data_IF_768086798649
#
_entry.id   IF_768086798649
#
_cell.length_a   1.000
_cell.length_b   1.000
_cell.length_c   1.000
_cell.angle_alpha   90.00
_cell.angle_beta   90.00
_cell.angle_gamma   90.00
#
_symmetry.space_group_name_H-M   'P 1'
#
loop_
_entity.id
_entity.type
_entity.pdbx_description
1 polymer ?
#
# COMPACT_ATOMS: atom_id res chain seq x y z
N UNK A 1 -0.71 40.87 -0.54
CA UNK A 1 -0.01 40.20 0.35
C UNK A 1 -0.33 38.99 1.61
N UNK A 2 -1.56 37.85 0.76
CA UNK A 2 -1.62 36.99 1.43
C UNK A 2 -1.47 35.93 0.71
N UNK A 3 -0.80 35.76 -0.48
CA UNK A 3 -0.37 34.53 -0.82
C UNK A 3 1.09 33.55 0.00
N UNK A 4 1.63 34.56 0.67
CA UNK A 4 3.11 34.23 1.41
C UNK A 4 2.58 33.55 2.29
N UNK A 5 1.31 33.32 3.61
CA UNK A 5 1.63 32.84 4.69
C UNK A 5 0.80 31.35 4.60
N UNK A 6 1.09 30.52 4.02
CA UNK A 6 0.52 29.43 3.77
C UNK A 6 1.75 28.55 4.34
N UNK A 7 1.65 27.34 5.30
CA UNK A 7 2.73 26.77 6.03
C UNK A 7 3.39 25.82 4.86
N UNK A 8 4.37 25.25 5.32
CA UNK A 8 5.29 24.39 4.36
C UNK A 8 4.72 22.86 4.11
N UNK A 9 3.46 22.41 3.49
CA UNK A 9 3.01 21.66 3.09
C UNK A 9 3.57 20.52 2.05
N UNK A 10 4.24 19.15 2.94
CA UNK A 10 5.35 18.31 2.12
C UNK A 10 4.66 18.51 0.25
N UNK A 11 5.96 18.06 0.12
CA UNK A 11 5.90 17.02 -1.73
C UNK A 11 6.01 15.73 -1.30
N UNK A 12 4.63 15.00 -2.18
CA UNK A 12 4.34 14.12 -1.85
C UNK A 12 5.05 12.66 -2.03
N UNK A 13 5.88 11.95 -1.57
CA UNK A 13 6.71 10.75 -1.59
C UNK A 13 6.46 10.39 -2.89
N UNK A 14 7.41 9.89 -3.75
CA UNK A 14 7.25 9.11 -4.92
C UNK A 14 8.05 9.42 -6.25
N UNK A 15 9.74 10.07 -6.29
CA UNK A 15 10.52 10.08 -7.50
C UNK A 15 11.73 10.41 -6.75
N UNK A 16 12.15 9.09 -6.82
CA UNK A 16 13.47 8.83 -6.13
C UNK A 16 14.47 9.01 -7.06
N UNK A 17 15.47 9.94 -7.46
CA UNK A 17 16.26 10.01 -8.55
C UNK A 17 16.97 9.76 -8.17
N UNK A 18 18.15 9.01 -8.77
CA UNK A 18 19.62 8.34 -8.38
C UNK A 18 20.38 9.34 -7.56
N UNK A 19 21.30 9.16 -6.77
CA UNK A 19 22.46 10.19 -6.59
C UNK A 19 22.93 10.87 -7.44
N UNK A 20 23.19 10.07 -8.73
CA UNK A 20 23.75 10.91 -9.72
C UNK A 20 22.73 11.61 -10.98
N UNK A 21 21.41 11.46 -11.10
CA UNK A 21 20.54 12.34 -11.46
C UNK A 21 20.72 13.79 -11.65
N UNK A 22 21.15 14.10 -13.08
CA UNK A 22 21.25 15.41 -13.16
C UNK A 22 19.79 16.35 -12.80
N UNK A 23 18.69 15.89 -12.77
CA UNK A 23 17.50 16.37 -12.83
C UNK A 23 16.68 16.04 -11.75
N UNK A 24 17.46 15.76 -10.70
CA UNK A 24 16.93 15.82 -9.37
C UNK A 24 16.19 16.78 -8.78
N UNK A 25 14.76 16.37 -7.85
CA UNK A 25 13.62 17.09 -7.61
C UNK A 25 14.15 19.14 -7.62
N UNK A 26 13.61 19.80 -8.94
CA UNK A 26 14.12 21.20 -8.97
C UNK A 26 13.90 22.13 -7.69
N UNK A 27 14.92 22.85 -7.24
CA UNK A 27 14.69 23.35 -5.70
C UNK A 27 13.35 24.78 -6.11
N UNK A 28 12.26 24.61 -5.05
CA UNK A 28 11.24 25.76 -5.52
C UNK A 28 11.75 27.44 -5.47
N UNK A 29 11.15 27.76 -6.64
CA UNK A 29 11.65 29.22 -7.22
C UNK A 29 11.73 29.86 -5.60
N UNK A 30 10.65 29.88 -4.50
CA UNK A 30 10.42 30.11 -3.38
C UNK A 30 11.84 29.81 -2.35
N UNK A 31 12.16 29.22 -2.25
CA UNK A 31 13.80 28.56 -1.29
C UNK A 31 14.59 29.45 -2.33
N UNK A 32 14.48 29.52 -3.25
CA UNK A 32 15.80 30.12 -3.76
C UNK A 32 15.44 31.69 -3.57
N UNK A 33 14.49 32.74 -3.47
CA UNK A 33 13.81 33.45 -3.31
C UNK A 33 14.10 33.88 -1.20
N UNK A 34 13.91 32.83 -0.91
CA UNK A 34 14.14 32.99 0.55
C UNK A 34 15.49 33.25 1.63
N UNK A 35 16.46 32.16 0.04
CA UNK A 35 17.87 31.76 0.26
C UNK A 35 18.39 33.37 -0.22
N UNK A 36 18.02 33.82 -1.24
CA UNK A 36 18.42 35.31 -1.80
C UNK A 36 18.18 36.45 -0.45
N UNK A 37 16.66 36.57 -0.31
CA UNK A 37 16.25 37.26 0.65
C UNK A 37 17.27 37.78 2.10
N UNK A 38 17.74 35.92 2.70
CA UNK A 38 18.31 35.55 3.72
C UNK A 38 20.20 36.02 4.08
N UNK A 39 20.53 36.03 2.35
CA UNK A 39 22.03 36.40 2.18
C UNK A 39 21.52 38.15 1.92
N UNK A 40 20.83 38.88 2.16
CA UNK A 40 20.77 40.28 1.08
C UNK A 40 20.63 40.75 3.06
N UNK A 41 20.22 40.04 4.00
CA UNK A 41 19.59 40.97 5.31
C UNK A 41 21.08 41.14 5.82
N UNK A 42 22.05 40.92 6.55
CA UNK A 42 23.49 41.23 6.69
C UNK A 42 24.13 42.19 5.92
N UNK A 43 23.91 41.94 4.37
CA UNK A 43 24.75 43.12 3.36
C UNK A 43 24.07 44.83 3.85
N UNK A 44 22.38 44.53 3.78
CA UNK A 44 21.92 45.82 4.39
C UNK A 44 22.10 46.43 5.38
N UNK A 45 21.93 45.18 6.76
CA UNK A 45 22.23 46.09 7.69
C UNK A 45 23.90 46.79 7.77
N UNK A 46 24.49 45.95 7.21
CA UNK A 46 25.91 46.67 7.20
C UNK A 46 26.01 47.77 6.52
N UNK A 47 25.45 48.05 5.17
CA UNK A 47 25.15 49.27 4.24
C UNK A 47 24.37 50.73 5.56
N UNK A 48 23.25 49.98 6.29
CA UNK A 48 22.72 51.05 6.35
C UNK A 48 23.01 51.72 8.10
N UNK A 49 23.58 50.45 8.82
CA UNK A 49 23.63 51.03 10.20
C UNK A 49 24.82 51.99 10.32
N UNK A 50 25.11 52.58 11.21
CA UNK A 50 26.20 53.17 12.08
C UNK A 50 26.70 52.70 12.90
N UNK A 51 27.83 52.11 12.52
CA UNK A 51 29.13 51.45 12.72
C UNK A 51 29.85 51.29 14.30
N UNK A 52 29.16 51.84 15.05
CA UNK A 52 29.20 52.21 16.91
C UNK A 52 28.07 50.90 17.19
N UNK A 53 27.09 50.68 16.07
CA UNK A 53 26.03 49.48 16.72
C UNK A 53 26.38 48.16 16.62
N UNK A 54 27.12 47.96 15.61
CA UNK A 54 27.58 46.76 14.87
C UNK A 54 28.14 45.90 15.66
N UNK A 55 29.30 46.66 16.84
CA UNK A 55 30.10 46.19 17.41
C UNK A 55 29.83 44.68 18.24
N UNK A 56 28.08 44.91 18.90
CA UNK A 56 27.16 44.05 19.48
C UNK A 56 26.75 43.36 18.98
N UNK A 57 26.50 43.44 18.08
CA UNK A 57 25.32 42.26 17.25
C UNK A 57 25.87 42.28 15.95
N UNK A 58 27.41 42.02 15.37
CA UNK A 58 27.56 41.66 13.87
C UNK A 58 27.30 40.23 13.32
N UNK A 59 28.04 39.30 14.27
CA UNK A 59 27.81 37.66 14.64
C UNK A 59 26.32 37.30 14.09
N UNK A 60 25.33 38.05 14.61
CA UNK A 60 23.86 37.95 14.45
C UNK A 60 23.23 37.75 13.19
N UNK A 61 23.95 38.77 12.50
CA UNK A 61 23.24 39.41 11.57
C UNK A 61 23.72 38.82 10.22
N UNK A 62 25.03 37.57 10.40
CA UNK A 62 25.21 36.57 9.16
C UNK A 62 24.70 35.79 9.25
N UNK A 63 24.04 34.80 10.82
CA UNK A 63 23.51 33.73 10.67
C UNK A 63 22.55 33.56 9.69
N UNK A 64 21.49 34.38 8.90
CA UNK A 64 20.55 33.72 8.32
C UNK A 64 21.13 33.87 6.94
N UNK A 65 22.96 33.95 6.97
CA UNK A 65 23.63 33.41 5.52
C UNK A 65 24.05 31.86 5.47
N UNK A 66 23.47 31.60 6.78
CA UNK A 66 23.26 30.08 6.86
C UNK A 66 21.83 29.31 6.25
N UNK A 67 20.72 30.08 6.30
CA UNK A 67 19.30 29.57 5.38
C UNK A 67 19.90 29.38 4.22
N UNK A 68 20.32 29.86 3.07
CA UNK A 68 20.23 28.65 1.71
C UNK A 68 21.39 27.43 1.90
N UNK A 69 22.27 27.35 2.80
CA UNK A 69 22.95 25.88 2.90
C UNK A 69 22.02 25.12 3.28
N UNK A 70 21.23 25.82 4.46
CA UNK A 70 19.69 24.76 5.20
C UNK A 70 19.18 24.24 4.37
N UNK A 71 18.49 25.19 3.32
CA UNK A 71 17.71 24.99 2.39
C UNK A 71 17.75 24.03 1.50
N UNK A 72 18.86 24.96 0.81
CA UNK A 72 19.88 23.46 -0.13
C UNK A 72 19.89 22.25 0.08
N UNK A 73 20.47 21.78 1.28
CA UNK A 73 20.32 20.59 1.71
C UNK A 73 18.96 20.06 2.49
N UNK A 74 18.28 20.39 2.92
CA UNK A 74 17.01 20.08 2.95
C UNK A 74 15.74 19.75 1.78
N UNK A 75 15.87 20.55 0.84
CA UNK A 75 15.66 20.50 -0.63
C UNK A 75 16.27 19.13 -1.93
N UNK A 76 17.60 18.46 -1.24
CA UNK A 76 18.19 17.81 -1.99
C UNK A 76 18.36 16.48 -0.96
N UNK A 77 17.49 16.71 -0.27
CA UNK A 77 17.04 15.55 0.66
C UNK A 77 18.35 14.76 1.46
N UNK A 78 19.11 15.77 1.91
CA UNK A 78 20.46 15.46 2.57
C UNK A 78 20.18 15.87 4.06
N UNK A 79 19.24 14.60 4.83
CA UNK A 79 18.51 14.79 6.02
C UNK A 79 19.84 14.93 7.04
N UNK A 80 20.82 14.41 7.03
CA UNK A 80 21.90 14.39 7.82
C UNK A 80 22.38 15.81 7.92
N UNK A 81 22.79 16.14 6.27
CA UNK A 81 23.42 17.75 6.39
C UNK A 81 22.60 18.79 7.08
N UNK A 82 21.32 18.74 7.05
CA UNK A 82 20.25 19.72 7.11
C UNK A 82 20.07 19.83 8.49
N UNK A 83 20.12 18.36 9.35
CA UNK A 83 20.06 18.46 10.75
C UNK A 83 21.40 19.36 11.04
N UNK A 84 22.55 18.75 10.75
CA UNK A 84 24.15 19.50 11.11
C UNK A 84 23.90 20.95 10.89
N UNK A 85 23.49 21.85 10.18
CA UNK A 85 23.39 22.99 9.73
C UNK A 85 22.28 23.56 10.76
N UNK A 86 21.16 22.87 10.59
CA UNK A 86 20.24 23.84 11.33
C UNK A 86 20.55 23.41 13.32
N UNK A 87 21.42 22.06 13.61
CA UNK A 87 22.08 22.29 14.91
C UNK A 87 23.36 23.60 15.25
N UNK A 88 23.78 23.52 14.25
CA UNK A 88 25.18 24.53 13.74
C UNK A 88 24.39 25.99 14.31
N UNK A 89 23.35 26.72 13.73
CA UNK A 89 22.28 27.66 13.56
C UNK A 89 22.15 27.70 14.77
N UNK A 90 21.50 26.53 15.81
CA UNK A 90 20.81 27.07 17.25
C UNK A 90 22.02 26.84 17.88
N UNK A 91 22.99 26.63 17.62
CA UNK A 91 24.18 26.68 18.75
C UNK A 91 25.02 28.29 18.93
N UNK A 92 25.63 28.32 17.38
CA UNK A 92 25.55 29.59 17.23
C UNK A 92 24.91 30.63 18.26
N UNK A 93 23.49 30.68 17.83
CA UNK A 93 22.51 31.80 18.42
C UNK A 93 22.55 32.05 19.98
N UNK A 94 22.46 30.83 20.41
CA UNK A 94 22.66 30.48 21.82
C UNK A 94 23.77 31.08 22.70
N UNK A 95 25.13 30.59 21.50
CA UNK A 95 26.02 31.39 22.22
C UNK A 95 26.74 32.64 22.30
N UNK A 96 25.95 33.43 21.49
CA UNK A 96 25.81 35.32 21.10
C UNK A 96 24.50 35.26 21.92
N UNK A 97 23.58 35.20 22.14
CA UNK A 97 22.59 35.22 22.90
C UNK A 97 23.27 35.31 24.39
N UNK A 98 23.94 34.07 24.83
CA UNK A 98 24.50 34.28 26.18
C UNK A 98 25.79 35.13 26.70
N UNK A 99 26.37 35.48 25.03
CA UNK A 99 27.69 36.57 25.58
C UNK A 99 26.76 37.81 25.73
N UNK A 100 26.01 38.03 24.99
CA UNK A 100 24.88 39.56 25.01
C UNK A 100 24.25 40.02 26.45
N UNK A 101 23.59 38.73 26.65
CA UNK A 101 23.15 38.95 28.13
C UNK A 101 24.24 39.03 29.28
N UNK A 102 25.54 38.90 29.17
CA UNK A 102 26.64 39.19 30.01
C UNK A 102 27.30 39.83 29.92
N UNK A 103 27.36 41.14 28.89
CA UNK A 103 28.24 42.64 28.73
C UNK A 103 30.16 42.16 29.37
N UNK A 104 30.04 40.79 28.86
CA UNK A 104 31.35 40.92 28.87
C UNK A 104 32.25 41.22 27.53
N UNK A 105 33.53 41.83 27.82
CA UNK A 105 35.09 42.01 27.11
C UNK A 105 34.79 41.48 25.56
N UNK A 106 35.44 42.13 24.32
CA UNK A 106 35.14 41.44 23.40
C UNK A 106 35.93 39.99 23.24
N UNK A 107 35.05 38.59 22.71
CA UNK A 107 35.57 37.64 22.53
C UNK A 107 36.46 37.44 21.71
N UNK A 108 37.49 36.49 22.77
CA UNK A 108 38.82 35.93 21.62
C UNK A 108 38.71 35.13 19.94
N UNK A 109 38.40 35.92 19.49
CA UNK A 109 38.47 35.28 18.00
C UNK A 109 38.67 33.74 17.80
N UNK A 110 40.18 33.45 18.09
CA UNK A 110 40.71 32.21 17.75
C UNK A 110 40.14 30.80 18.51
N UNK A 111 39.20 31.52 20.02
CA UNK A 111 38.58 30.27 20.95
C UNK A 111 37.28 30.57 20.26
N UNK A 112 36.51 31.55 19.81
CA UNK A 112 35.12 31.37 19.06
C UNK A 112 35.48 30.43 17.91
N UNK A 113 36.22 31.06 16.86
CA UNK A 113 36.55 29.83 15.75
C UNK A 113 36.69 28.45 14.96
N UNK A 114 37.54 28.36 17.24
CA UNK A 114 37.78 26.79 17.38
C UNK A 114 36.32 26.23 18.10
N UNK A 115 35.88 26.34 18.60
CA UNK A 115 34.82 25.87 18.95
C UNK A 115 33.73 25.79 18.01
N UNK A 116 33.68 26.75 17.08
CA UNK A 116 32.31 26.94 16.20
C UNK A 116 33.13 25.54 14.76
N UNK A 117 34.34 25.34 14.68
CA UNK A 117 35.18 24.37 13.60
C UNK A 117 34.65 22.62 14.07
N UNK A 118 34.97 23.00 15.95
CA UNK A 118 34.72 21.52 16.73
C UNK A 118 33.19 21.19 16.79
N UNK A 119 32.35 22.19 16.80
CA UNK A 119 30.98 22.12 16.34
C UNK A 119 30.72 21.40 15.18
N UNK A 120 30.75 22.35 14.58
CA UNK A 120 30.69 21.83 12.78
C UNK A 120 31.16 20.35 12.73
N UNK A 121 32.29 20.23 12.68
CA UNK A 121 33.05 18.72 12.76
C UNK A 121 32.09 17.58 13.38
N UNK A 122 31.85 18.12 14.56
CA UNK A 122 30.95 16.31 15.74
C UNK A 122 29.11 16.94 14.89
N UNK A 123 28.60 18.00 14.47
CA UNK A 123 27.14 18.03 14.06
C UNK A 123 27.65 17.09 12.33
N UNK A 124 28.19 17.26 11.74
CA UNK A 124 28.79 16.59 10.14
C UNK A 124 29.12 15.44 10.37
N UNK A 125 30.22 14.71 11.54
CA UNK A 125 30.07 13.64 11.72
C UNK A 125 28.70 12.54 12.43
N UNK A 126 28.12 13.29 13.44
CA UNK A 126 26.55 12.22 13.46
C UNK A 126 25.88 12.59 12.48
N UNK A 127 25.60 13.92 11.77
CA UNK A 127 24.71 13.65 10.25
C UNK A 127 25.12 12.48 9.44
N UNK A 128 26.62 12.48 9.58
CA UNK A 128 27.12 11.51 8.88
C UNK A 128 26.76 9.77 9.17
N UNK A 129 27.15 9.98 10.44
CA UNK A 129 26.44 8.24 10.92
C UNK A 129 25.05 8.42 10.48
N UNK A 130 24.40 9.06 10.69
CA UNK A 130 22.68 8.75 11.30
C UNK A 130 22.41 8.85 9.66
N UNK A 131 23.25 8.98 8.59
CA UNK A 131 22.85 8.76 6.85
C UNK A 131 23.56 7.28 6.41
N UNK A 132 24.28 6.99 7.18
CA UNK A 132 24.77 5.68 6.87
C UNK A 132 23.94 4.23 7.88
N UNK A 133 23.41 4.72 8.83
CA UNK A 133 22.30 3.89 9.53
C UNK A 133 21.15 3.58 8.79
N UNK A 134 20.79 5.23 8.32
CA UNK A 134 19.38 4.76 7.45
C UNK A 134 19.52 4.42 6.33
N UNK A 135 20.55 4.39 5.42
CA UNK A 135 20.97 3.52 4.32
C UNK A 135 20.68 2.29 4.39
N UNK A 136 21.90 1.84 5.81
CA UNK A 136 22.03 0.05 5.77
C UNK A 136 20.56 -0.69 6.24
N UNK A 137 19.82 -0.06 7.44
CA UNK A 137 18.60 -0.17 7.32
C UNK A 137 17.66 -0.24 6.59
N UNK A 138 17.45 0.78 5.03
CA UNK A 138 16.69 0.99 4.69
C UNK A 138 17.04 -0.62 3.31
N UNK A 139 18.31 -0.46 3.10
CA UNK A 139 18.85 -1.37 2.38
C UNK A 139 18.39 -3.37 2.88
N UNK A 140 18.69 -2.86 4.22
CA UNK A 140 18.05 -4.45 4.45
C UNK A 140 16.70 -4.86 4.72
N UNK A 141 15.91 -3.97 4.84
CA UNK A 141 14.54 -4.16 4.65
C UNK A 141 14.13 -4.04 3.02
N UNK A 142 15.04 -3.77 2.37
CA UNK A 142 14.23 -3.49 0.54
C UNK A 142 15.02 -5.22 0.81
N UNK A 143 16.43 -5.79 1.08
CA UNK A 143 16.27 -6.80 0.89
C UNK A 143 16.06 -8.30 1.72
N UNK A 144 15.18 -7.50 2.32
CA UNK A 144 14.87 -9.03 3.22
C UNK A 144 13.65 -9.62 2.29
N UNK A 145 14.20 -10.97 2.01
CA UNK A 145 13.22 -11.65 0.75
C UNK A 145 12.89 -12.91 1.63
N UNK A 146 12.55 -13.01 2.93
CA UNK A 146 11.84 -13.42 3.85
C UNK A 146 10.93 -13.15 4.65
N UNK A 147 9.73 -13.97 5.11
CA UNK A 147 8.89 -13.49 5.71
C UNK A 147 9.16 -13.45 7.52
N UNK A 148 9.14 -11.93 7.99
CA UNK A 148 9.64 -11.90 9.34
C UNK A 148 9.02 -12.99 10.37
N UNK A 149 7.43 -13.45 10.15
CA UNK A 149 7.11 -14.55 11.09
C UNK A 149 7.39 -16.26 11.03
N UNK A 150 7.23 -16.31 9.38
CA UNK A 150 7.56 -17.73 8.91
C UNK A 150 8.64 -18.07 9.13
N UNK A 151 9.81 -17.19 8.57
CA UNK A 151 10.92 -17.57 7.98
C UNK A 151 11.18 -17.70 6.48
N UNK A 152 10.02 -17.96 5.57
CA UNK A 152 9.70 -18.70 4.07
C UNK A 152 10.40 -17.27 3.69
N UNK A 153 10.18 -17.54 2.06
CA UNK A 153 10.29 -16.64 1.18
C UNK A 153 9.03 -15.50 1.63
N UNK A 154 9.29 -14.10 1.13
CA UNK A 154 7.74 -13.43 0.92
C UNK A 154 7.51 -13.28 -0.23
N UNK A 155 6.19 -12.17 -0.44
CA UNK A 155 5.96 -12.01 -1.74
C UNK A 155 6.59 -11.82 -2.55
N UNK A 156 7.69 -10.37 -2.09
CA UNK A 156 8.64 -9.91 -3.35
C UNK A 156 9.25 -10.64 -3.72
N UNK A 157 10.41 -11.85 -3.00
CA UNK A 157 11.36 -12.93 -3.64
C UNK A 157 10.48 -14.02 -4.35
N UNK A 158 9.29 -14.33 -4.33
CA UNK A 158 8.51 -14.93 -5.14
C UNK A 158 8.13 -13.83 -6.68
N UNK A 159 7.78 -13.01 -6.40
CA UNK A 159 7.34 -12.72 -7.43
C UNK A 159 8.73 -12.32 -8.79
N UNK A 160 9.92 -12.30 -8.02
CA UNK A 160 11.35 -12.10 -8.69
C UNK A 160 11.41 -13.76 -8.92
N UNK A 161 11.22 -14.38 -8.68
CA UNK A 161 11.46 -15.85 -8.72
C UNK A 161 10.50 -16.91 -9.98
N UNK A 162 9.01 -16.12 -9.95
CA UNK A 162 8.38 -16.68 -10.66
C UNK A 162 8.46 -16.02 -12.20
N UNK A 163 8.94 -14.75 -11.75
CA UNK A 163 9.02 -13.69 -13.20
C UNK A 163 10.12 -14.96 -13.79
N UNK A 164 11.24 -15.13 -13.44
CA UNK A 164 11.90 -16.08 -13.70
C UNK A 164 12.12 -17.31 -14.50
N UNK A 165 10.73 -18.02 -13.78
CA UNK A 165 10.31 -19.44 -13.84
C UNK A 165 8.85 -19.56 -14.84
N UNK A 166 8.32 -17.98 -14.96
CA UNK A 166 7.49 -18.07 -16.37
C UNK A 166 8.17 -17.61 -17.43
N UNK A 167 9.53 -17.18 -17.91
CA UNK A 167 10.53 -16.86 -18.94
C UNK A 167 10.90 -17.83 -19.41
N UNK A 168 11.02 -18.95 -18.40
CA UNK A 168 11.83 -20.00 -18.33
C UNK A 168 10.82 -21.37 -19.61
N UNK A 169 9.42 -21.17 -18.91
CA UNK A 169 8.19 -21.91 -19.26
C UNK A 169 7.96 -21.47 -20.77
N UNK A 170 8.35 -20.06 -21.12
CA UNK A 170 7.75 -19.51 -22.31
C UNK A 170 8.62 -19.97 -23.10
N UNK A 171 10.12 -20.35 -23.13
CA UNK A 171 11.18 -21.04 -23.98
C UNK A 171 10.83 -22.38 -23.72
N UNK A 172 9.95 -23.03 -22.67
CA UNK A 172 9.47 -24.73 -23.29
C UNK A 172 9.73 -25.22 -21.62
N UNK A 173 10.10 -24.82 -20.75
CA UNK A 173 9.83 -25.11 -19.50
C UNK A 173 8.72 -25.41 -19.29
N UNK A 174 8.26 -26.00 -17.88
CA UNK A 174 7.11 -26.39 -17.59
C UNK A 174 7.21 -25.59 -15.95
N UNK A 175 6.11 -25.00 -16.00
CA UNK A 175 5.87 -24.05 -14.46
C UNK A 175 4.17 -24.47 -14.38
N UNK A 176 4.11 -24.88 -12.64
CA UNK A 176 2.76 -25.13 -12.53
C UNK A 176 2.80 -24.17 -10.90
N UNK A 177 1.93 -23.11 -10.80
CA UNK A 177 1.87 -22.30 -9.41
C UNK A 177 0.46 -23.06 -8.55
N UNK A 178 0.88 -23.38 -7.75
CA UNK A 178 -0.43 -23.76 -6.48
C UNK A 178 -0.53 -22.32 -5.69
N UNK A 179 -1.85 -21.62 -5.53
CA UNK A 179 -2.29 -21.05 -4.31
C UNK A 179 -2.69 -22.17 -3.41
N UNK A 180 -2.47 -21.43 -1.71
CA UNK A 180 -3.08 -22.33 -1.11
C UNK A 180 -3.24 -21.38 0.39
N UNK A 181 -4.56 -21.78 0.87
CA UNK A 181 -5.20 -20.89 1.79
C UNK A 181 -5.63 -21.63 3.01
N UNK A 182 -5.19 -21.41 4.37
CA UNK A 182 -5.78 -22.27 5.71
C UNK A 182 -6.94 -22.17 5.91
N UNK A 183 -8.45 -23.03 5.81
CA UNK A 183 -9.27 -22.93 5.88
C UNK A 183 -9.69 -22.69 7.79
N UNK A 184 -10.49 -21.55 7.30
CA UNK A 184 -11.21 -20.95 8.75
C UNK A 184 -9.98 -20.35 9.79
N UNK A 185 -9.08 -20.14 8.94
CA UNK A 185 -8.13 -18.98 9.77
C UNK A 185 -8.56 -17.98 10.84
N UNK A 186 -9.45 -16.81 10.09
CA UNK A 186 -10.21 -16.32 11.08
C UNK A 186 -10.89 -16.35 12.13
N UNK A 187 -11.63 -17.31 12.25
CA UNK A 187 -12.45 -18.34 13.15
C UNK A 187 -11.23 -18.77 14.24
N UNK A 188 -10.72 -19.50 13.65
CA UNK A 188 -9.26 -19.90 14.75
C UNK A 188 -8.78 -18.32 15.77
N UNK A 189 -8.20 -17.55 14.83
CA UNK A 189 -7.70 -16.61 15.73
C UNK A 189 -8.58 -15.55 16.44
N UNK A 190 -10.16 -16.06 16.21
CA UNK A 190 -11.02 -15.31 16.39
C UNK A 190 -11.70 -16.19 18.27
N UNK A 191 -11.13 -17.40 18.41
CA UNK A 191 -11.61 -18.31 19.26
C UNK A 191 -10.35 -18.56 19.82
N UNK A 192 -9.07 -18.81 19.59
CA UNK A 192 -7.95 -19.26 20.16
C UNK A 192 -6.92 -17.44 20.40
N UNK A 193 -6.95 -16.61 19.60
CA UNK A 193 -6.26 -15.90 19.66
C UNK A 193 -5.27 -15.54 18.69
N UNK A 194 -4.53 -14.52 18.38
CA UNK A 194 -3.57 -13.89 17.09
C UNK A 194 -2.42 -14.78 17.53
N UNK A 195 -2.06 -15.51 19.06
CA UNK A 195 -0.49 -16.18 19.11
C UNK A 195 -1.00 -17.46 18.55
N UNK A 196 -2.34 -18.25 18.49
CA UNK A 196 -2.70 -19.27 17.80
C UNK A 196 -2.34 -19.28 16.49
N UNK A 197 -2.68 -18.26 15.36
CA UNK A 197 -2.70 -18.38 14.58
C UNK A 197 -1.13 -18.48 14.12
N UNK A 198 -0.66 -17.71 14.81
CA UNK A 198 0.73 -17.61 14.32
C UNK A 198 1.40 -18.52 14.38
N UNK A 199 1.10 -19.50 15.72
CA UNK A 199 1.89 -20.93 15.68
C UNK A 199 1.12 -21.62 14.14
N UNK A 200 -0.45 -21.58 14.20
CA UNK A 200 -0.37 -22.54 12.64
C UNK A 200 0.39 -21.92 11.86
N UNK A 201 0.64 -21.00 11.11
CA UNK A 201 1.23 -20.46 9.86
C UNK A 201 2.69 -20.94 9.79
N UNK A 202 3.41 -20.96 11.21
CA UNK A 202 4.90 -21.48 11.30
C UNK A 202 4.74 -22.87 11.07
N UNK A 203 3.91 -23.20 11.40
CA UNK A 203 3.65 -25.15 11.39
C UNK A 203 3.49 -25.58 10.15
N UNK A 204 2.64 -24.88 9.03
CA UNK A 204 2.22 -24.87 8.18
C UNK A 204 2.88 -24.32 7.22
N UNK A 205 3.93 -23.50 7.58
CA UNK A 205 5.37 -22.53 6.35
C UNK A 205 6.33 -23.93 6.79
N UNK A 206 6.35 -24.78 7.62
CA UNK A 206 7.46 -25.49 7.70
C UNK A 206 6.88 -26.70 7.19
N UNK A 207 5.62 -27.56 6.98
CA UNK A 207 5.74 -28.39 6.34
C UNK A 207 5.25 -28.33 4.73
N UNK A 208 5.02 -27.08 4.59
CA UNK A 208 5.32 -26.90 2.78
C UNK A 208 6.40 -26.43 2.70
N UNK A 209 7.51 -26.29 3.43
CA UNK A 209 8.87 -26.16 3.01
C UNK A 209 9.56 -27.36 3.00
N UNK A 210 8.80 -28.11 3.97
CA UNK A 210 9.48 -29.60 4.35
C UNK A 210 9.36 -30.51 2.85
N UNK A 211 8.11 -30.27 2.02
CA UNK A 211 7.74 -30.83 1.07
C UNK A 211 8.27 -30.17 -0.38
N UNK A 212 8.76 -28.49 -0.06
CA UNK A 212 9.66 -27.99 -1.31
C UNK A 212 10.42 -28.53 -1.96
N UNK A 213 10.69 -28.68 -3.17
CA UNK A 213 11.99 -29.45 -3.73
C UNK A 213 12.91 -28.02 -3.81
N UNK A 214 14.35 -28.79 -3.98
CA UNK A 214 15.11 -27.55 -4.04
C UNK A 214 15.40 -26.61 -5.30
N UNK A 215 14.51 -26.72 -6.26
CA UNK A 215 14.67 -25.83 -7.88
C UNK A 215 13.09 -25.33 -7.19
N UNK A 216 12.50 -25.53 -6.90
CA UNK A 216 10.60 -24.50 -6.42
C UNK A 216 11.26 -23.91 -5.62
N UNK A 217 9.96 -22.90 -5.67
CA UNK A 217 9.76 -22.16 -4.15
C UNK A 217 8.51 -21.74 -3.85
N UNK A 218 8.37 -21.61 -2.43
CA UNK A 218 7.38 -21.34 -1.64
C UNK A 218 7.49 -20.05 -1.38
N UNK A 219 6.19 -19.28 -0.94
CA UNK A 219 6.29 -18.01 -0.36
C UNK A 219 4.83 -17.70 0.59
N UNK A 220 4.69 -17.16 1.08
CA UNK A 220 3.72 -16.28 2.29
C UNK A 220 3.52 -15.05 1.31
N UNK A 221 2.46 -15.05 1.05
CA UNK A 221 1.45 -13.92 0.02
C UNK A 221 1.67 -12.46 1.30
N UNK A 222 0.80 -13.25 2.07
CA UNK A 222 -0.29 -12.06 2.97
C UNK A 222 -0.62 -13.33 4.18
N UNK A 223 -1.19 -12.49 5.42
CA UNK A 223 -2.35 -13.37 5.91
C UNK A 223 -1.75 -14.74 6.13
N UNK A 224 -3.32 -15.58 5.60
CA UNK A 224 -3.16 -17.39 5.35
C UNK A 224 -3.04 -17.76 4.41
N UNK A 225 -2.65 -16.78 3.26
CA UNK A 225 -2.57 -17.31 2.01
C UNK A 225 -0.44 -17.85 1.52
N UNK A 226 -0.32 -19.08 0.88
CA UNK A 226 0.85 -19.05 0.48
C UNK A 226 0.81 -19.34 -0.95
N UNK A 227 2.16 -19.50 -1.60
CA UNK A 227 2.27 -19.90 -3.01
C UNK A 227 3.18 -20.52 -3.66
N UNK A 228 2.86 -21.67 -4.03
CA UNK A 228 4.28 -22.55 -4.70
C UNK A 228 4.08 -22.49 -6.26
N UNK A 229 5.69 -22.04 -6.50
CA UNK A 229 5.67 -22.13 -7.82
C UNK A 229 6.92 -23.37 -8.01
N UNK A 230 6.16 -24.24 -8.71
CA UNK A 230 6.66 -25.80 -9.10
C UNK A 230 7.39 -25.19 -10.41
N UNK A 231 8.95 -25.75 -10.39
CA UNK A 231 9.29 -25.45 -12.19
C UNK A 231 9.51 -27.55 -12.39
N UNK A 232 9.15 -27.92 -13.90
CA UNK A 232 9.68 -29.34 -14.39
C UNK A 232 8.04 -30.23 -13.95
N UNK A 233 7.06 -29.12 -13.19
CA UNK A 233 6.25 -30.41 -13.02
C UNK A 233 4.91 -29.76 -13.88
N UNK A 234 3.69 -31.26 -13.74
CA UNK A 234 2.27 -30.96 -14.29
C UNK A 234 1.51 -30.27 -13.35
N UNK A 235 0.25 -30.24 -13.48
CA UNK A 235 -1.06 -29.84 -13.12
C UNK A 235 -1.04 -31.18 -12.03
N UNK A 236 -0.63 -32.66 -12.11
CA UNK A 236 -0.86 -33.71 -11.41
C UNK A 236 0.57 -33.87 -10.60
N UNK A 237 1.31 -33.61 -10.82
CA UNK A 237 2.69 -33.21 -9.58
C UNK A 237 2.72 -32.55 -8.63
N UNK A 238 1.84 -31.33 -9.21
CA UNK A 238 0.87 -30.27 -8.13
C UNK A 238 0.09 -31.04 -7.21
N UNK A 239 -0.89 -31.33 -7.63
CA UNK A 239 -2.09 -31.67 -6.64
C UNK A 239 -1.41 -32.66 -6.00
N UNK A 240 -0.57 -33.90 -6.43
CA UNK A 240 0.42 -34.98 -4.76
C UNK A 240 1.31 -33.87 -4.49
N UNK A 241 1.54 -32.68 -4.65
CA UNK A 241 2.81 -32.08 -3.67
C UNK A 241 1.64 -31.45 -2.55
N UNK A 242 0.46 -30.90 -3.08
CA UNK A 242 -0.41 -29.87 -2.17
C UNK A 242 -1.14 -31.39 -0.96
N UNK A 243 -1.63 -32.87 -1.82
CA UNK A 243 -1.99 -33.92 -0.74
C UNK A 243 -1.15 -34.62 0.31
N UNK A 244 0.23 -33.92 -0.18
CA UNK A 244 1.22 -34.54 0.67
C UNK A 244 1.22 -33.38 1.48
N UNK A 245 1.11 -32.40 1.51
CA UNK A 245 1.15 -31.24 2.20
C UNK A 245 0.16 -31.57 3.28
N UNK A 246 -1.56 -31.80 3.18
CA UNK A 246 -2.44 -31.89 3.57
C UNK A 246 -1.99 -32.96 4.49
N UNK A 247 -1.97 -34.31 4.46
CA UNK A 247 -1.47 -35.22 4.73
C UNK A 247 -0.93 -35.22 6.00
N UNK A 248 0.69 -34.82 5.75
CA UNK A 248 1.68 -34.07 6.97
C UNK A 248 1.01 -33.02 8.19
N UNK A 249 0.25 -32.19 7.28
CA UNK A 249 -0.23 -31.52 8.32
C UNK A 249 -1.84 -32.37 9.34
N UNK A 250 -2.51 -32.92 8.69
CA UNK A 250 -3.12 -33.96 9.55
C UNK A 250 -2.92 -34.84 10.21
N UNK A 251 -1.16 -35.08 10.33
CA UNK A 251 -0.48 -36.01 11.49
C UNK A 251 0.33 -34.91 12.45
N UNK A 252 0.03 -33.72 12.52
CA UNK A 252 0.74 -33.01 13.35
C UNK A 252 -0.78 -32.67 14.67
N UNK A 253 -0.37 -32.68 15.75
CA UNK A 253 -1.32 -32.34 17.24
C UNK A 253 -0.84 -31.36 17.17
N UNK A 254 -2.06 -30.49 17.00
CA UNK A 254 -2.40 -28.60 17.17
C UNK A 254 -3.04 -28.83 18.39
N UNK A 255 -2.86 -28.09 19.39
CA UNK A 255 -3.49 -27.82 20.21
C UNK A 255 -5.35 -27.32 20.43
N UNK A 256 -5.27 -27.10 19.11
CA UNK A 256 -6.43 -26.04 19.03
C UNK A 256 -7.65 -26.64 17.52
N UNK A 257 -6.80 -27.98 17.07
CA UNK A 257 -7.47 -28.96 16.70
C UNK A 257 -7.18 -29.42 15.12
N UNK A 258 -7.58 -30.23 14.56
CA UNK A 258 -7.20 -29.91 12.73
C UNK A 258 -6.96 -29.01 12.19
N UNK A 259 -5.77 -28.62 11.27
CA UNK A 259 -5.98 -27.62 10.64
C UNK A 259 -5.89 -27.67 8.92
N UNK A 260 -7.10 -27.36 8.15
CA UNK A 260 -7.16 -27.86 6.73
C UNK A 260 -6.68 -26.27 5.74
N UNK A 261 -6.43 -27.51 4.31
CA UNK A 261 -5.79 -26.63 3.72
C UNK A 261 -6.70 -26.48 2.46
N UNK A 262 -7.00 -25.67 1.84
CA UNK A 262 -7.64 -25.55 0.14
C UNK A 262 -6.60 -25.12 -0.31
N UNK A 263 -6.71 -25.40 -2.14
CA UNK A 263 -5.64 -24.81 -3.08
C UNK A 263 -6.20 -24.91 -4.52
N UNK A 264 -5.83 -23.60 -5.22
CA UNK A 264 -5.93 -24.16 -6.65
C UNK A 264 -4.49 -24.39 -7.23
N UNK A 265 -4.85 -25.05 -8.30
CA UNK A 265 -3.69 -25.72 -8.97
C UNK A 265 -3.43 -25.53 -10.41
N UNK A 266 -2.79 -24.46 -11.45
CA UNK A 266 -2.76 -23.90 -12.64
C UNK A 266 -1.38 -23.87 -12.99
N UNK A 267 -1.47 -24.82 -14.21
CA UNK A 267 -0.16 -25.16 -14.60
C UNK A 267 0.08 -24.11 -15.90
N UNK A 268 1.02 -23.63 -16.30
CA UNK A 268 1.47 -22.69 -17.45
C UNK A 268 0.84 -23.19 -18.36
N UNK A 269 0.28 -22.34 -19.55
CA UNK A 269 -0.19 -22.47 -21.11
C UNK A 269 0.66 -21.20 -21.66
N UNK A 270 1.04 -21.74 -22.63
CA UNK A 270 1.41 -20.23 -24.23
C UNK A 270 -0.31 -19.23 -24.32
N UNK A 271 -1.05 -19.76 -23.00
CA UNK A 271 -2.42 -18.64 -23.44
C UNK A 271 -2.24 -17.86 -22.37
N UNK A 272 -1.53 -18.09 -21.28
CA UNK A 272 -1.42 -16.95 -19.87
C UNK A 272 -0.43 -15.78 -20.77
N UNK A 273 -0.76 -14.77 -20.30
CA UNK A 273 -0.37 -13.37 -20.89
C UNK A 273 0.79 -12.80 -19.88
N UNK A 274 0.51 -13.18 -18.38
CA UNK A 274 1.74 -12.99 -17.75
C UNK A 274 1.46 -13.71 -16.51
N UNK A 275 2.97 -13.45 -15.35
CA UNK A 275 2.74 -14.73 -14.19
C UNK A 275 1.72 -13.39 -13.37
N UNK A 276 1.27 -12.42 -13.22
CA UNK A 276 -0.14 -12.28 -12.74
C UNK A 276 -1.10 -13.04 -13.07
N UNK A 277 -1.20 -13.48 -14.38
CA UNK A 277 -2.44 -13.61 -14.62
C UNK A 277 -2.35 -15.55 -14.38
N UNK A 278 -1.32 -16.22 -14.60
CA UNK A 278 -1.13 -17.42 -13.64
C UNK A 278 -1.58 -16.85 -12.38
N UNK A 279 -1.15 -16.32 -11.82
CA UNK A 279 -1.39 -16.87 -9.92
C UNK A 279 -2.93 -16.19 -10.13
N UNK A 280 -3.13 -15.37 -10.68
CA UNK A 280 -5.43 -14.70 -10.99
C UNK A 280 -5.77 -16.32 -11.04
N UNK A 281 -5.91 -17.09 -12.01
CA UNK A 281 -6.17 -18.30 -12.22
C UNK A 281 -6.09 -18.83 -11.18
N UNK A 282 -4.71 -19.30 -10.59
CA UNK A 282 -4.91 -19.96 -9.07
C UNK A 282 -5.56 -19.73 -8.04
N UNK A 283 -6.05 -18.88 -7.64
CA UNK A 283 -6.51 -17.80 -7.02
C UNK A 283 -8.09 -18.06 -7.07
N UNK A 284 -8.74 -18.11 -8.59
CA UNK A 284 -9.98 -18.98 -8.72
C UNK A 284 -9.83 -20.12 -8.32
N UNK A 285 -9.40 -21.10 -8.76
CA UNK A 285 -9.05 -22.80 -8.28
C UNK A 285 -9.20 -22.59 -6.71
N UNK A 286 -8.54 -21.52 -6.13
CA UNK A 286 -8.68 -22.22 -4.13
C UNK A 286 -9.79 -21.77 -4.00
N UNK A 287 -10.57 -20.07 -4.68
CA UNK A 287 -11.85 -19.35 -4.20
C UNK A 287 -13.12 -20.83 -4.11
N UNK A 288 -12.56 -21.62 -5.50
CA UNK A 288 -13.96 -22.34 -5.51
C UNK A 288 -14.11 -23.33 -4.56
N UNK A 289 -12.56 -23.46 -4.04
CA UNK A 289 -12.10 -25.40 -3.27
C UNK A 289 -12.87 -24.60 -2.03
N UNK A 290 -12.41 -23.17 -1.35
CA UNK A 290 -12.98 -22.60 -0.27
C UNK A 290 -14.60 -22.90 -0.22
N UNK A 291 -15.08 -22.24 -1.00
CA UNK A 291 -16.53 -22.23 -1.29
C UNK A 291 -17.47 -23.64 -1.23
N UNK A 292 -16.14 -24.45 -2.28
CA UNK A 292 -16.64 -25.76 -2.42
C UNK A 292 -17.23 -26.66 -0.65
N UNK A 293 -17.16 -26.43 0.15
CA UNK A 293 -16.74 -26.56 1.65
C UNK A 293 -15.22 -26.65 2.47
N UNK A 294 -14.21 -26.47 1.63
CA UNK A 294 -12.69 -26.52 2.00
C UNK A 294 -11.88 -27.96 1.67
N UNK A 295 -10.89 -27.71 2.03
CA UNK A 295 -10.23 -28.59 2.73
C UNK A 295 -9.98 -30.00 1.22
N UNK A 296 -9.81 -29.24 -0.01
CA UNK A 296 -9.44 -29.78 -1.52
C UNK A 296 -8.31 -29.02 -2.30
N UNK A 297 -8.41 -29.52 -3.28
CA UNK A 297 -7.45 -28.97 -4.58
C UNK A 297 -8.34 -29.18 -5.09
N UNK A 298 -8.38 -27.96 -6.35
CA UNK A 298 -9.27 -27.79 -7.29
C UNK A 298 -7.92 -27.67 -8.93
N UNK A 299 -8.07 -28.00 -9.77
CA UNK A 299 -6.99 -27.60 -11.23
C UNK A 299 -7.82 -26.89 -11.37
N UNK A 300 -7.11 -25.66 -11.87
CA UNK A 300 -8.42 -24.47 -12.99
C UNK A 300 -7.47 -24.93 -14.27
N UNK A 301 -8.32 -24.92 -15.48
CA UNK A 301 -8.05 -25.70 -16.45
C UNK A 301 -8.12 -23.97 -16.80
N UNK A 302 -7.55 -23.15 -17.75
CA UNK A 302 -8.01 -21.87 -18.62
C UNK A 302 -8.69 -22.80 -19.98
N UNK A 303 -10.00 -23.16 -20.02
CA UNK A 303 -10.20 -23.97 -22.04
C UNK A 303 -10.18 -22.86 -22.73
N UNK A 304 -9.25 -23.37 -23.65
CA UNK A 304 -9.50 -22.72 -25.22
C UNK A 304 -10.70 -23.42 -25.13
N UNK A 305 -11.85 -22.52 -25.71
CA UNK A 305 -13.89 -22.89 -25.98
C UNK A 305 -14.32 -23.78 -24.91
N UNK A 306 -14.92 -23.29 -23.67
CA UNK A 306 -16.49 -24.08 -23.36
C UNK A 306 -15.91 -25.88 -23.60
N UNK A 307 -15.12 -26.03 -22.50
CA UNK A 307 -15.26 -27.25 -21.88
C UNK A 307 -14.99 -27.43 -20.17
N UNK A 308 -15.67 -27.53 -19.62
CA UNK A 308 -15.38 -27.95 -17.97
C UNK A 308 -15.52 -29.50 -17.40
N UNK A 309 -14.10 -29.53 -17.47
CA UNK A 309 -13.27 -30.84 -17.36
C UNK A 309 -13.02 -30.74 -15.61
N UNK A 310 -14.50 -30.74 -14.82
CA UNK A 310 -14.04 -31.41 -13.50
C UNK A 310 -13.71 -32.03 -12.81
N UNK A 311 -12.71 -32.86 -13.33
CA UNK A 311 -11.94 -33.86 -12.56
C UNK A 311 -11.68 -33.58 -11.06
N UNK A 312 -12.95 -33.66 -10.24
CA UNK A 312 -13.39 -33.62 -8.99
C UNK A 312 -13.50 -34.96 -8.99
N UNK A 313 -12.42 -35.90 -8.64
CA UNK A 313 -12.50 -37.67 -7.92
C UNK A 313 -12.99 -37.71 -6.58
N UNK A 314 -14.06 -37.56 -6.15
CA UNK A 314 -14.81 -38.36 -5.29
C UNK A 314 -16.37 -38.20 -5.41
N UNK A 315 -16.76 -39.42 -5.11
CA UNK A 315 -18.53 -39.87 -5.35
C UNK A 315 -19.31 -38.80 -4.08
N UNK A 316 -20.98 -38.72 -4.93
CA UNK A 316 -22.25 -39.32 -4.59
C UNK A 316 -22.89 -39.20 -5.52
N UNK A 317 -24.11 -39.54 -5.37
CA UNK A 317 -25.39 -39.47 -6.24
C UNK A 317 -26.82 -38.65 -5.78
N UNK A 318 -27.49 -38.04 -6.55
CA UNK A 318 -28.96 -38.00 -6.40
C UNK A 318 -29.72 -36.88 -6.82
N UNK A 319 -31.05 -36.82 -7.31
CA UNK A 319 -31.93 -35.90 -8.05
C UNK A 319 -32.70 -35.20 -6.84
N UNK A 320 -33.24 -34.25 -7.99
CA UNK A 320 -34.05 -33.46 -7.88
C UNK A 320 -34.65 -32.20 -7.70
N UNK A 321 -35.56 -31.92 -8.88
CA UNK A 321 -36.06 -30.32 -9.41
C UNK A 321 -37.04 -29.45 -7.83
N UNK A 322 -37.16 -28.03 -8.63
CA UNK A 322 -38.33 -27.75 -8.16
C UNK A 322 -38.37 -26.32 -8.28
N UNK A 323 -39.25 -25.34 -9.05
CA UNK A 323 -39.67 -24.25 -9.56
C UNK A 323 -40.18 -23.22 -8.09
N UNK A 324 -40.37 -21.70 -8.18
CA UNK A 324 -41.41 -21.02 -8.58
C UNK A 324 -41.32 -19.61 -7.36
N UNK A 325 -41.50 -18.59 -8.52
CA UNK A 325 -41.72 -17.50 -8.15
C UNK A 325 -41.76 -16.18 -7.79
N UNK A 326 -41.50 -15.33 -8.26
CA UNK A 326 -41.66 -13.74 -8.62
C UNK A 326 -42.22 -12.72 -7.23
N UNK A 327 -41.89 -11.18 -7.49
CA UNK A 327 -41.06 -10.20 -8.56
C UNK A 327 -40.00 -9.29 -8.41
N UNK A 328 -39.89 -8.40 -8.95
CA UNK A 328 -39.07 -7.25 -9.00
C UNK A 328 -39.61 -5.95 -9.59
N UNK A 329 -39.08 -4.96 -8.87
CA UNK A 329 -39.50 -3.72 -9.37
C UNK A 329 -38.57 -2.84 -10.33
N UNK A 330 -38.87 -2.44 -11.42
CA UNK A 330 -38.19 -1.88 -12.65
C UNK A 330 -37.59 -0.66 -12.42
N UNK A 331 -36.50 -0.54 -12.62
CA UNK A 331 -36.18 0.83 -13.49
C UNK A 331 -35.24 1.00 -14.55
N UNK A 332 -35.16 1.86 -15.35
CA UNK A 332 -34.05 2.23 -16.55
C UNK A 332 -33.05 3.20 -16.55
N UNK A 333 -31.90 2.88 -17.48
CA UNK A 333 -31.18 3.20 -17.35
C UNK A 333 -31.09 4.99 -17.51
N UNK A 334 -30.41 5.68 -17.33
CA UNK A 334 -30.27 7.47 -17.02
C UNK A 334 -29.04 7.38 -18.23
N UNK A 335 -29.45 8.43 -19.32
CA UNK A 335 -28.76 9.15 -19.67
C UNK A 335 -28.23 10.51 -19.08
N UNK A 336 -27.17 10.62 -18.70
CA UNK A 336 -26.42 11.36 -18.05
C UNK A 336 -24.84 11.44 -17.70
N UNK A 337 -23.99 12.52 -16.93
CA UNK A 337 -22.61 11.72 -16.61
C UNK A 337 -23.21 11.26 -15.10
N UNK A 338 -22.23 9.97 -14.78
CA UNK A 338 -22.42 9.36 -13.48
C UNK A 338 -21.68 10.54 -12.87
N UNK A 339 -22.30 10.19 -11.07
CA UNK A 339 -22.41 10.30 -10.44
C UNK A 339 -21.27 10.02 -8.76
N UNK A 340 -20.18 10.51 -8.32
CA UNK A 340 -19.31 9.86 -7.88
C UNK A 340 -19.60 10.68 -6.45
N UNK A 341 -19.70 10.05 -5.62
CA UNK A 341 -19.36 10.72 -3.61
C UNK A 341 -17.98 10.36 -3.34
N UNK A 342 -17.38 10.68 -3.06
CA UNK A 342 -15.97 10.68 -2.41
C UNK A 342 -16.15 11.29 -0.72
N UNK A 343 -15.64 9.57 0.13
CA UNK A 343 -15.11 10.38 1.53
C UNK A 343 -14.21 10.19 1.91
N UNK A 344 -13.22 10.95 2.54
CA UNK A 344 -12.07 10.71 3.14
C UNK A 344 -12.08 12.31 3.81
N UNK A 345 -11.30 12.27 5.25
CA UNK A 345 -11.20 13.01 6.47
C UNK A 345 -9.83 13.96 5.85
N UNK A 346 -9.39 13.30 4.94
CA UNK A 346 -7.47 14.13 4.45
C UNK A 346 -8.28 14.80 3.72
N UNK A 347 -8.05 16.53 3.45
CA UNK A 347 -8.42 17.57 2.57
C UNK A 347 -7.47 17.13 1.72
N UNK A 348 -6.66 16.91 1.81
CA UNK A 348 -5.30 16.93 0.25
C UNK A 348 -6.04 15.99 -0.40
N UNK A 349 -5.85 14.49 -0.22
CA UNK A 349 -6.33 13.37 -0.44
C UNK A 349 -7.77 13.79 -1.13
N UNK A 350 -9.01 14.01 -0.19
CA UNK A 350 -10.19 14.30 -1.24
C UNK A 350 -9.98 15.14 -2.29
N UNK A 351 -9.11 16.55 -2.19
CA UNK A 351 -9.79 17.23 -3.61
C UNK A 351 -8.45 16.51 -4.64
N UNK A 352 -7.50 15.64 -4.47
CA UNK A 352 -7.19 14.96 -5.23
C UNK A 352 -8.10 13.75 -5.68
N UNK A 353 -8.15 13.29 -5.19
CA UNK A 353 -9.23 11.98 -6.00
C UNK A 353 -10.76 12.78 -6.33
N UNK A 354 -11.53 14.35 -6.02
CA UNK A 354 -12.45 15.01 -6.55
C UNK A 354 -11.79 14.99 -7.91
N UNK A 355 -10.42 15.73 -8.01
CA UNK A 355 -9.52 16.71 -9.56
C UNK A 355 -10.04 15.16 -10.45
N UNK A 356 -9.38 13.86 -10.19
CA UNK A 356 -8.72 12.71 -10.71
C UNK A 356 -10.46 12.59 -11.50
N UNK A 357 -11.46 12.20 -10.59
CA UNK A 357 -12.71 11.86 -10.50
C UNK A 357 -13.56 12.84 -11.72
N UNK A 358 -13.56 13.90 -11.59
CA UNK A 358 -13.83 15.24 -12.48
C UNK A 358 -12.79 14.60 -13.91
N UNK A 359 -11.85 14.51 -14.11
CA UNK A 359 -11.37 14.58 -15.32
C UNK A 359 -11.61 13.49 -15.76
N UNK A 360 -11.91 12.30 -15.24
CA UNK A 360 -13.13 11.38 -15.93
C UNK A 360 -14.13 11.11 -16.22
N UNK A 361 -14.52 12.61 -16.08
CA UNK A 361 -15.70 13.10 -16.22
C UNK A 361 -17.20 12.75 -15.42
N UNK A 362 -17.24 12.73 -14.26
CA UNK A 362 -18.07 12.31 -13.13
C UNK A 362 -18.04 13.91 -12.74
N UNK A 363 -20.12 13.73 -12.02
CA UNK A 363 -19.99 14.74 -11.43
C UNK A 363 -19.94 14.68 -9.57
N UNK A 364 -18.81 15.09 -9.20
CA UNK A 364 -18.72 14.58 -7.81
C UNK A 364 -18.38 15.64 -6.66
N UNK A 365 -19.55 14.50 -5.73
CA UNK A 365 -19.30 15.09 -4.52
C UNK A 365 -18.64 14.72 -3.39
N UNK A 366 -18.09 15.41 -2.80
CA UNK A 366 -17.32 15.38 -1.69
C UNK A 366 -18.00 15.61 -0.20
N UNK A 367 -17.76 14.34 0.81
CA UNK A 367 -17.78 14.68 2.59
C UNK A 367 -16.71 14.65 3.10
N UNK A 368 -16.00 15.48 4.07
CA UNK A 368 -15.14 14.76 5.24
C UNK A 368 -15.87 14.01 5.84
N UNK A 369 -15.09 13.19 5.79
CA UNK A 369 -15.27 11.73 6.86
C UNK A 369 -16.62 11.26 7.10
N UNK A 370 -17.18 10.34 7.50
CA UNK A 370 -18.32 9.52 7.79
C UNK A 370 -19.83 10.26 8.30
N UNK A 371 -19.35 11.32 9.02
CA UNK A 371 -20.65 11.89 9.50
C UNK A 371 -21.33 12.84 8.13
N UNK A 372 -22.80 12.61 8.40
CA UNK A 372 -24.02 13.08 7.33
C UNK A 372 -23.98 12.26 6.36
N UNK A 373 -23.12 11.19 5.62
CA UNK A 373 -23.10 10.27 4.46
C UNK A 373 -24.02 9.46 4.36
N UNK A 374 -25.10 8.99 5.13
CA UNK A 374 -26.20 8.48 5.07
C UNK A 374 -27.29 9.59 5.08
N UNK A 375 -27.58 10.79 5.88
CA UNK A 375 -27.87 11.53 5.11
C UNK A 375 -28.41 12.30 4.42
N UNK A 376 -27.01 12.30 3.38
CA UNK A 376 -27.07 12.85 1.86
C UNK A 376 -27.41 11.74 1.27
N UNK A 377 -27.21 10.58 1.16
CA UNK A 377 -27.75 9.63 0.47
C UNK A 377 -28.84 9.18 0.22
N UNK A 378 -29.73 9.72 1.42
CA UNK A 378 -31.44 9.87 1.37
C UNK A 378 -31.82 11.17 0.44
N UNK A 379 -31.17 12.31 0.52
CA UNK A 379 -31.30 13.45 -0.44
C UNK A 379 -30.91 13.37 -1.69
N UNK A 380 -29.91 12.57 -2.26
CA UNK A 380 -29.41 12.49 -3.24
C UNK A 380 -28.73 11.37 -3.63
N UNK A 381 -28.65 9.85 -4.16
CA UNK A 381 -28.23 8.49 -4.45
C UNK A 381 -27.38 9.36 -5.19
N UNK A 382 -25.73 9.14 -5.25
CA UNK A 382 -25.00 8.61 -5.91
C UNK A 382 -25.03 7.62 -7.15
N UNK A 383 -24.28 7.28 -8.02
CA UNK A 383 -23.92 6.02 -8.77
C UNK A 383 -23.21 5.20 -7.84
N UNK A 384 -21.83 5.72 -7.83
CA UNK A 384 -20.74 5.35 -6.95
C UNK A 384 -20.45 5.62 -5.80
N UNK A 385 -20.15 5.09 -4.42
CA UNK A 385 -19.24 5.75 -3.82
C UNK A 385 -17.98 5.73 -3.68
N UNK A 386 -17.08 6.31 -3.20
CA UNK A 386 -15.71 6.20 -2.96
C UNK A 386 -15.32 6.44 -1.47
N UNK A 387 -14.95 5.53 -0.12
CA UNK A 387 -14.47 5.79 0.91
C UNK A 387 -13.34 5.58 1.53
N UNK A 388 -12.08 5.95 2.45
CA UNK A 388 -11.63 5.69 2.99
C UNK A 388 -11.86 3.76 4.08
N UNK A 389 -10.82 3.43 4.13
CA UNK A 389 -11.38 2.55 5.23
C UNK A 389 -11.14 3.06 6.25
N UNK A 390 -10.47 3.96 7.01
CA UNK A 390 -9.83 4.00 7.94
C UNK A 390 -10.31 5.57 8.10
N UNK A 391 -11.39 5.83 8.71
CA UNK A 391 -11.98 7.06 9.30
C UNK A 391 -12.56 7.41 11.09
N UNK A 392 -12.24 8.63 11.33
CA UNK A 392 -12.94 9.03 12.38
C UNK A 392 -13.89 8.82 12.55
N UNK A 393 -14.67 8.04 13.86
CA UNK A 393 -16.18 7.45 13.74
C UNK A 393 -16.54 5.95 13.29
N UNK A 394 -16.98 6.42 12.15
CA UNK A 394 -17.46 4.91 11.68
C UNK A 394 -16.46 5.24 10.27
N UNK A 395 -15.95 4.19 10.34
CA UNK A 395 -14.98 3.30 9.53
C UNK A 395 -15.65 2.63 7.93
N UNK A 396 -14.81 2.85 7.00
CA UNK A 396 -15.30 2.69 5.86
C UNK A 396 -15.77 1.40 5.48
N UNK A 397 -15.76 0.26 5.68
CA UNK A 397 -16.40 -1.27 6.29
C UNK A 397 -18.08 -0.74 7.07
N UNK A 398 -17.83 -0.25 7.95
CA UNK A 398 -19.23 -0.31 8.91
C UNK A 398 -20.00 1.01 8.09
N UNK A 399 -19.52 1.54 7.15
CA UNK A 399 -20.26 2.88 6.16
C UNK A 399 -21.22 1.60 5.20
N UNK A 400 -20.10 1.27 4.31
CA UNK A 400 -20.43 0.44 2.89
C UNK A 400 -21.64 -1.20 3.91
N UNK A 401 -21.11 -1.62 5.05
CA UNK A 401 -22.39 -1.93 5.79
C UNK A 401 -23.61 -1.19 5.47
N UNK A 402 -23.35 -0.63 6.19
CA UNK A 402 -25.13 0.28 6.23
C UNK A 402 -25.56 1.04 4.82
N UNK A 403 -24.55 1.35 3.85
CA UNK A 403 -24.85 1.26 2.96
C UNK A 403 -25.57 -0.22 1.86
N UNK A 404 -25.10 -0.93 2.08
CA UNK A 404 -25.46 -1.81 1.28
C UNK A 404 -27.12 -2.51 2.48
N UNK A 405 -27.45 -2.13 3.21
CA UNK A 405 -29.02 -2.34 3.84
C UNK A 405 -29.48 -1.39 3.73
N UNK A 406 -29.54 0.41 3.51
CA UNK A 406 -30.14 1.24 3.14
C UNK A 406 -30.78 1.88 1.67
N UNK A 407 -29.12 1.38 0.38
CA UNK A 407 -29.43 1.67 -0.47
C UNK A 407 -28.74 0.19 -1.24
N UNK A 408 -29.70 -0.60 -1.59
CA UNK A 408 -29.21 -2.41 -1.82
C UNK A 408 -28.68 -1.89 -3.18
N UNK A 409 -27.46 -2.34 -3.44
CA UNK A 409 -26.69 -2.26 -5.50
C UNK A 409 -26.07 -1.09 -5.74
N UNK A 410 -25.69 -0.28 -4.49
CA UNK A 410 -25.11 0.99 -4.51
C UNK A 410 -23.98 0.81 -4.12
N UNK A 411 -22.83 0.60 -5.66
CA UNK A 411 -21.50 -0.15 -5.29
C UNK A 411 -20.58 1.30 -4.57
N UNK A 412 -19.69 0.50 -3.82
CA UNK A 412 -18.53 1.21 -2.77
C UNK A 412 -17.62 0.92 -3.23
N UNK A 413 -16.35 1.70 -3.48
CA UNK A 413 -14.93 1.68 -3.30
C UNK A 413 -14.23 1.95 -2.40
N UNK A 414 -13.03 1.04 -1.69
CA UNK A 414 -13.06 1.31 -0.63
C UNK A 414 -11.10 1.55 -0.81
N UNK A 415 -10.77 2.90 -0.49
CA UNK A 415 -9.63 3.66 -0.75
C UNK A 415 -8.45 3.12 0.68
N UNK A 416 -7.31 2.61 0.90
CA UNK A 416 -6.55 2.07 1.84
C UNK A 416 -4.97 1.98 1.66
N UNK A 417 -4.39 2.76 2.53
CA UNK A 417 -3.14 2.60 3.13
C UNK A 417 -2.07 1.41 2.92
N UNK A 418 -3.10 0.35 2.94
CA UNK A 418 -2.13 -1.34 2.95
C UNK A 418 -3.31 -2.33 1.76
N UNK A 419 -2.47 -2.50 1.32
CA UNK A 419 -1.92 -3.54 0.36
C UNK A 419 -3.19 -4.41 0.61
N UNK A 420 -4.08 -4.81 -0.38
CA UNK A 420 -5.46 -5.37 -0.14
C UNK A 420 -5.64 -6.39 0.45
N UNK A 421 -4.42 -7.46 0.90
CA UNK A 421 -4.38 -9.07 1.24
C UNK A 421 -4.52 -8.51 3.00
N UNK A 422 -4.56 -7.80 3.34
CA UNK A 422 -4.93 -7.84 5.15
C UNK A 422 -6.01 -7.25 5.69
N UNK A 423 -7.47 -7.21 4.24
CA UNK A 423 -8.78 -6.86 5.09
C UNK A 423 -9.70 -8.46 4.32
N UNK A 424 -9.84 -9.28 5.03
CA UNK A 424 -10.64 -10.39 5.36
C UNK A 424 -11.44 -10.14 4.00
N UNK A 425 -11.43 -11.18 3.44
CA UNK A 425 -12.78 -11.83 2.48
C UNK A 425 -14.32 -11.77 2.68
N UNK A 426 -14.15 -12.50 4.67
CA UNK A 426 -15.47 -12.56 5.05
C UNK A 426 -15.88 -11.22 5.42
N UNK A 427 -15.83 -10.49 4.97
CA UNK A 427 -16.78 -9.07 5.77
C UNK A 427 -16.59 -7.87 4.60
N UNK A 428 -16.67 -8.59 3.10
CA UNK A 428 -17.25 -7.37 1.80
C UNK A 428 -18.25 -7.58 2.22
N UNK A 429 -18.90 -6.22 2.48
CA UNK A 429 -20.25 -5.89 2.37
C UNK A 429 -20.62 -5.97 0.94
N UNK A 430 -21.72 -6.69 0.83
CA UNK A 430 -22.08 -6.78 -0.91
C UNK A 430 -21.90 -5.49 -1.73
N UNK A 431 -21.99 -4.47 -0.95
CA UNK A 431 -21.89 -2.79 -1.77
C UNK A 431 -20.65 -3.08 -2.30
N UNK A 432 -19.71 -3.48 -1.56
CA UNK A 432 -18.23 -2.95 -1.70
C UNK A 432 -17.62 -4.14 -3.02
N UNK A 433 -17.68 -2.96 -4.47
CA UNK A 433 -17.32 -3.64 -5.38
C UNK A 433 -15.86 -3.67 -6.13
N UNK A 434 -15.24 -2.56 -5.63
CA UNK A 434 -12.96 -2.60 -5.48
C UNK A 434 -12.67 -2.52 -4.38
N UNK A 435 -11.52 -1.93 -4.42
CA UNK A 435 -10.42 -1.50 -3.73
C UNK A 435 -8.88 -0.93 -4.61
N UNK A 436 -8.81 0.23 -3.59
CA UNK A 436 -7.90 1.53 -4.24
C UNK A 436 -7.04 1.11 -3.27
N UNK A 437 -5.17 1.15 -3.37
CA UNK A 437 -4.52 1.54 -2.82
C UNK A 437 -4.37 2.79 -2.85
N UNK A 438 -3.62 3.55 -1.68
CA UNK A 438 -3.35 4.91 -1.64
C UNK A 438 -2.41 5.35 -2.05
N UNK A 439 -1.31 5.79 -2.78
CA UNK A 439 -1.83 7.07 -3.32
C UNK A 439 -2.90 6.69 -4.04
N UNK A 440 -4.07 7.08 -4.44
CA UNK A 440 -4.68 6.21 -5.73
C UNK A 440 -4.46 7.08 -7.15
N UNK A 441 -4.09 6.24 -7.91
CA UNK A 441 -3.40 7.12 -9.94
C UNK A 441 -4.89 6.74 -10.49
N UNK A 442 -4.74 7.79 -11.42
CA UNK A 442 -5.93 7.79 -12.70
C UNK A 442 -6.49 6.20 -13.05
N UNK A 443 -5.40 5.97 -13.19
CA UNK A 443 -5.69 4.24 -14.05
C UNK A 443 -6.09 4.01 -13.70
N UNK A 444 -5.84 3.16 -12.20
CA UNK A 444 -6.65 2.35 -10.83
C UNK A 444 -8.02 3.10 -10.82
N UNK A 445 -8.02 4.15 -10.70
CA UNK A 445 -9.54 4.54 -10.25
C UNK A 445 -10.45 4.39 -11.50
N UNK A 446 -9.84 4.75 -12.71
CA UNK A 446 -10.55 4.73 -13.73
C UNK A 446 -10.95 2.95 -14.12
N UNK A 447 -10.10 1.92 -13.69
CA UNK A 447 -10.37 0.90 -14.05
C UNK A 447 -11.49 0.57 -12.98
N UNK A 448 -11.87 0.59 -11.35
CA UNK A 448 -12.28 0.21 -10.57
C UNK A 448 -14.02 0.95 -10.84
N UNK A 449 -13.75 2.78 -11.09
CA UNK A 449 -14.83 2.96 -11.87
C UNK A 449 -15.47 2.22 -12.85
N UNK A 450 -14.82 2.04 -13.85
CA UNK A 450 -15.47 1.44 -14.88
C UNK A 450 -16.16 -0.16 -14.54
N UNK A 451 -15.24 -0.65 -13.81
CA UNK A 451 -15.48 -2.28 -13.05
C UNK A 451 -17.45 -1.82 -12.40
N UNK A 452 -17.22 -0.81 -11.80
CA UNK A 452 -18.67 -0.50 -10.64
C UNK A 452 -19.19 -0.10 -11.63
N UNK A 453 -19.52 0.52 -12.87
CA UNK A 453 -20.11 0.95 -13.38
C UNK A 453 -20.99 -0.05 -14.38
N UNK A 454 -19.77 -1.21 -14.93
CA UNK A 454 -20.36 -2.15 -15.91
C UNK A 454 -21.27 -3.22 -14.69
N UNK A 455 -20.50 -3.36 -13.60
CA UNK A 455 -21.65 -4.23 -12.89
C UNK A 455 -23.09 -3.82 -12.44
N UNK A 456 -23.18 -1.84 -12.55
CA UNK A 456 -24.50 -1.48 -12.68
C UNK A 456 -25.67 -2.02 -14.23
N UNK A 457 -24.47 -1.71 -15.29
CA UNK A 457 -25.29 -2.14 -16.56
C UNK A 457 -25.42 -3.54 -16.45
N UNK A 458 -25.00 -4.36 -16.06
CA UNK A 458 -25.29 -5.78 -16.50
C UNK A 458 -26.58 -6.31 -15.34
N UNK A 459 -26.62 -5.63 -13.91
CA UNK A 459 -27.26 -5.93 -13.21
C UNK A 459 -28.86 -5.16 -14.14
N UNK A 460 -28.54 -4.38 -14.67
CA UNK A 460 -29.68 -3.81 -15.44
C UNK A 460 -30.11 -4.44 -16.71
N UNK A 461 -29.47 -5.26 -17.34
CA UNK A 461 -29.52 -6.06 -18.69
C UNK A 461 -29.95 -7.34 -18.36
N UNK A 462 -29.73 -7.92 -17.10
CA UNK A 462 -29.71 -9.66 -16.38
C UNK A 462 -31.27 -9.75 -16.18
N UNK A 463 -31.84 -8.43 -15.56
CA UNK A 463 -33.61 -8.12 -15.68
C UNK A 463 -34.57 -7.71 -16.34
N UNK A 464 -33.96 -8.36 -17.47
CA UNK A 464 -34.72 -7.79 -18.82
C UNK A 464 -34.86 -9.05 -19.66
N UNK A 465 -34.31 -10.38 -19.52
CA UNK A 465 -34.07 -11.51 -20.48
C UNK A 465 -34.64 -12.22 -19.28
N UNK A 466 -34.98 -12.23 -18.13
CA UNK A 466 -35.84 -13.27 -16.97
C UNK A 466 -37.15 -12.83 -17.07
#
# INVERSE_FOLDING_TARGET
>A
MSAWLRPFAGRPDGAFGRPDDPDGPAVPLRALALSAAALALPLAAEAFTPQASLDQVGILLWLPALLPAFLLTYYREWQGASVSIAAGMAVLTLSQVLISSRRTTPPDWPVAIGLVVILMSISMGVGWVGELFHRARRDAQRLALLDPLTGIPNRRHLSAYLEAAYAAAERGGRLTVVLLDIDGFQELNRTQGLAAGDMVLRVVSRIITEQTRQLDLTARLGGDEFLAALTGTTAGDAVAFVDEVRAALARETLPWGDVKLSAGVVAYNRGMASPDALVAEADRGRHEASESGGDRVIVWETGAQGSRTLLAVSALEGDAAGEASDPLPTSRPREGRWRLLVVDEDAGELDAAVGLARRLGFEVEALRGSAGVLDRLRARVPDVVLTDVVMSGMGGFTLADRIAIEHPGLPVLLASCYEHDALSADRRPASVVGFLTKPVDIRELGVALEQALVGIRGRSRSARVG
#
